data_IF_859080694048
#
_entry.id   IF_859080694048
#
_cell.length_a   1.000
_cell.length_b   1.000
_cell.length_c   1.000
_cell.angle_alpha   90.00
_cell.angle_beta   90.00
_cell.angle_gamma   90.00
#
_symmetry.space_group_name_H-M   'P 1'
#
loop_
_entity.id
_entity.type
_entity.pdbx_description
1 polymer ?
#
# COMPACT_ATOMS: atom_id res chain seq x y z
N UNK A 1 -20.08 4.08 14.11
CA UNK A 1 -18.70 4.47 13.42
C UNK A 1 -17.85 3.31 13.10
N UNK A 2 -17.48 3.42 11.81
CA UNK A 2 -17.11 2.94 11.16
C UNK A 2 -15.27 2.50 11.86
N UNK A 3 -14.85 1.17 11.39
CA UNK A 3 -13.73 1.22 11.35
C UNK A 3 -12.46 2.55 10.55
N UNK A 4 -13.05 2.93 9.39
CA UNK A 4 -12.40 3.71 8.86
C UNK A 4 -12.91 5.03 9.52
N UNK A 5 -13.84 5.56 9.53
CA UNK A 5 -14.01 6.62 10.93
C UNK A 5 -12.88 6.85 11.31
N UNK A 6 -12.72 5.93 12.34
CA UNK A 6 -11.80 5.93 13.62
C UNK A 6 -10.25 6.01 13.07
N UNK A 7 -10.07 5.35 12.14
CA UNK A 7 -8.25 5.56 11.45
C UNK A 7 -8.26 6.92 10.35
N UNK A 8 -9.61 7.44 9.93
CA UNK A 8 -9.26 8.83 9.66
C UNK A 8 -9.68 9.81 10.68
N UNK A 9 -10.25 9.62 11.97
CA UNK A 9 -10.00 10.21 12.91
C UNK A 9 -8.79 10.60 13.60
N UNK A 10 -8.34 9.60 14.04
CA UNK A 10 -6.77 9.11 14.50
C UNK A 10 -5.65 9.64 13.33
N UNK A 11 -5.34 10.06 12.36
CA UNK A 11 -4.99 10.08 11.11
C UNK A 11 -4.85 12.07 11.42
N UNK A 12 -5.97 12.31 11.43
CA UNK A 12 -6.21 13.91 11.81
C UNK A 12 -6.08 14.14 12.99
N UNK A 13 -6.23 13.98 14.37
CA UNK A 13 -5.60 14.17 15.53
C UNK A 13 -4.12 13.61 15.45
N UNK A 14 -3.39 13.19 15.14
CA UNK A 14 -1.98 13.02 14.62
C UNK A 14 -1.40 14.17 13.85
N UNK A 15 -2.21 14.44 13.19
CA UNK A 15 -1.85 15.57 12.37
C UNK A 15 -1.59 16.58 12.94
N UNK A 16 -2.92 17.11 13.85
CA UNK A 16 -3.20 18.16 14.59
C UNK A 16 -1.46 18.37 16.22
N UNK A 17 -1.44 17.19 16.64
CA UNK A 17 -0.48 17.10 17.37
C UNK A 17 1.12 17.05 16.75
N UNK A 18 1.14 16.56 15.46
CA UNK A 18 2.62 17.05 14.99
C UNK A 18 2.68 18.49 14.08
N UNK A 19 2.10 19.14 14.00
CA UNK A 19 1.60 20.35 13.63
C UNK A 19 1.90 21.32 15.13
N UNK A 20 1.31 20.94 16.59
CA UNK A 20 1.47 21.62 17.62
C UNK A 20 3.46 21.18 18.50
N UNK A 21 3.80 19.99 17.60
CA UNK A 21 5.00 19.47 18.53
C UNK A 21 4.42 18.51 19.82
N UNK A 22 3.44 18.29 19.97
CA UNK A 22 2.84 17.45 20.72
C UNK A 22 2.74 15.80 20.93
N UNK A 23 3.44 15.27 19.64
CA UNK A 23 2.59 13.95 19.14
C UNK A 23 3.32 12.95 20.50
N UNK A 24 4.56 13.12 20.79
CA UNK A 24 5.38 12.45 21.45
C UNK A 24 4.71 12.36 23.15
N UNK A 25 4.03 13.28 23.28
CA UNK A 25 3.59 13.39 24.81
C UNK A 25 1.87 12.92 24.41
N UNK A 26 1.07 13.24 23.93
CA UNK A 26 0.13 12.58 23.56
C UNK A 26 -0.20 10.99 22.49
N UNK A 27 1.12 10.60 22.02
CA UNK A 27 0.38 9.25 21.18
C UNK A 27 0.11 7.83 22.24
N UNK A 28 0.74 7.43 23.00
CA UNK A 28 0.29 6.38 24.21
C UNK A 28 -1.15 6.42 24.63
N UNK A 29 -1.73 7.28 25.10
CA UNK A 29 -3.05 7.89 25.41
C UNK A 29 -4.07 7.85 23.78
N UNK A 30 -3.82 7.96 23.16
CA UNK A 30 -4.41 7.67 21.70
C UNK A 30 -4.10 6.22 20.93
N UNK A 31 -3.37 6.20 21.01
CA UNK A 31 -3.00 4.57 20.61
C UNK A 31 -4.24 3.52 21.68
N UNK A 32 -4.28 3.93 22.42
CA UNK A 32 -4.66 2.86 23.77
C UNK A 32 -6.41 3.23 23.13
N UNK A 33 -6.77 4.79 22.83
CA UNK A 33 -8.38 4.72 22.17
C UNK A 33 -8.41 4.20 20.91
N UNK A 34 -7.43 4.14 19.65
CA UNK A 34 -7.58 3.72 18.68
C UNK A 34 -8.24 2.19 18.84
N UNK A 35 -7.06 1.44 19.24
CA UNK A 35 -7.12 0.17 19.94
C UNK A 35 -8.88 -0.49 20.47
N UNK A 36 -8.76 0.24 21.74
CA UNK A 36 -10.52 0.10 21.93
C UNK A 36 -11.74 0.21 21.07
N UNK A 37 -11.10 1.46 20.14
CA UNK A 37 -12.79 1.77 19.21
C UNK A 37 -13.02 1.34 17.77
N UNK A 38 -11.42 -0.07 17.56
CA UNK A 38 -11.32 -0.66 16.34
C UNK A 38 -12.16 -2.18 16.34
N UNK A 39 -12.02 -2.81 17.89
CA UNK A 39 -12.11 -3.88 17.94
C UNK A 39 -13.76 -4.60 17.40
N UNK A 40 -14.54 -3.49 16.60
CA UNK A 40 -15.94 -3.76 16.91
C UNK A 40 -16.44 -4.00 15.09
N UNK A 41 -15.33 -3.73 14.24
CA UNK A 41 -15.93 -4.65 12.77
C UNK A 41 -14.88 -5.04 12.06
N UNK A 42 -15.09 -6.11 11.49
CA UNK A 42 -14.01 -6.85 10.66
C UNK A 42 -13.98 -5.94 9.23
N UNK A 43 -13.13 -6.03 8.64
CA UNK A 43 -12.39 -5.45 7.76
C UNK A 43 -12.79 -6.08 6.50
N UNK A 44 -13.94 -5.61 5.34
CA UNK A 44 -14.05 -6.31 3.97
C UNK A 44 -13.31 -7.20 3.55
N UNK A 45 -13.06 -8.37 3.55
CA UNK A 45 -11.50 -8.76 3.02
C UNK A 45 -11.47 -8.62 1.55
N UNK A 46 -10.37 -8.69 1.02
CA UNK A 46 -10.12 -8.43 -0.31
C UNK A 46 -9.57 -9.82 -0.48
N UNK A 47 -10.65 -10.06 -1.85
CA UNK A 47 -10.15 -11.31 -2.37
C UNK A 47 -9.20 -11.95 -2.96
N UNK A 48 -8.18 -12.66 -2.10
CA UNK A 48 -7.18 -12.79 -3.03
C UNK A 48 -7.39 -14.41 -3.85
N UNK A 49 -6.98 -13.51 -5.26
CA UNK A 49 -6.99 -14.78 -6.27
C UNK A 49 -6.13 -15.87 -5.99
N UNK A 50 -7.09 -17.25 -5.96
CA UNK A 50 -6.80 -18.31 -5.43
C UNK A 50 -5.24 -19.27 -6.31
N UNK A 51 -5.36 -18.50 -7.95
CA UNK A 51 -5.04 -19.46 -9.16
C UNK A 51 -3.64 -18.61 -9.14
N UNK A 52 -2.74 -18.96 -8.57
CA UNK A 52 -1.01 -18.83 -8.74
C UNK A 52 -0.89 -19.17 -9.80
N UNK A 53 -1.15 -20.11 -10.49
CA UNK A 53 -0.72 -20.68 -12.00
C UNK A 53 -1.04 -19.47 -12.97
N UNK A 54 -2.28 -19.19 -12.97
CA UNK A 54 -2.80 -18.21 -14.29
C UNK A 54 -1.99 -16.76 -13.80
N UNK A 55 -1.66 -16.15 -12.38
CA UNK A 55 -1.04 -15.15 -11.82
C UNK A 55 0.27 -15.04 -12.30
N UNK A 56 0.95 -15.93 -12.80
CA UNK A 56 2.65 -16.18 -12.26
C UNK A 56 2.53 -16.22 -14.47
N UNK A 57 1.64 -16.58 -14.68
CA UNK A 57 1.85 -16.79 -16.45
C UNK A 57 1.43 -14.79 -17.15
N UNK A 58 0.33 -14.16 -16.17
CA UNK A 58 -0.12 -12.80 -16.55
C UNK A 58 0.85 -11.94 -16.22
N UNK A 59 1.23 -12.05 -15.04
CA UNK A 59 2.87 -11.53 -14.51
C UNK A 59 3.91 -12.21 -16.13
N UNK A 60 3.91 -12.80 -16.11
CA UNK A 60 5.11 -12.67 -17.29
C UNK A 60 5.05 -12.14 -18.58
N UNK A 61 3.70 -12.11 -18.53
CA UNK A 61 3.47 -11.74 -20.15
C UNK A 61 3.44 -10.39 -20.51
N UNK A 62 2.90 -9.88 -19.32
CA UNK A 62 3.33 -8.53 -18.74
C UNK A 62 4.38 -7.57 -18.78
N UNK A 63 5.33 -8.47 -17.85
CA UNK A 63 6.70 -8.59 -17.90
C UNK A 63 7.19 -8.38 -19.61
N UNK A 64 7.58 -9.42 -20.53
CA UNK A 64 7.60 -9.42 -21.66
C UNK A 64 7.25 -8.67 -22.49
N UNK A 65 5.99 -7.91 -22.21
CA UNK A 65 5.60 -7.24 -23.35
C UNK A 65 6.43 -6.05 -23.28
N UNK A 66 6.66 -5.15 -21.64
CA UNK A 66 7.12 -4.07 -21.42
C UNK A 66 8.45 -4.49 -21.82
N UNK A 67 9.62 -5.22 -21.60
CA UNK A 67 10.94 -5.41 -22.07
C UNK A 67 10.84 -5.68 -23.92
N UNK A 68 9.57 -5.86 -24.82
CA UNK A 68 10.23 -5.89 -25.81
C UNK A 68 9.45 -4.89 -26.60
N UNK A 69 8.90 -3.84 -26.07
CA UNK A 69 7.88 -2.95 -26.63
C UNK A 69 9.08 -1.69 -26.60
N UNK A 70 9.45 -0.30 -27.60
CA UNK A 70 9.75 1.21 -27.11
C UNK A 70 8.78 1.41 -26.47
N UNK A 71 7.54 1.55 -26.79
CA UNK A 71 6.86 2.30 -25.79
C UNK A 71 6.32 1.56 -24.91
N UNK A 72 6.58 1.35 -23.70
CA UNK A 72 6.33 0.64 -22.91
C UNK A 72 4.41 1.36 -21.68
N UNK A 73 3.55 0.44 -21.73
CA UNK A 73 2.69 0.87 -21.11
C UNK A 73 2.07 -0.27 -20.19
N UNK A 74 1.14 0.15 -19.33
CA UNK A 74 0.18 -0.61 -18.45
C UNK A 74 -1.44 -0.05 -18.50
N UNK A 75 -1.96 -1.15 -18.52
CA UNK A 75 -3.72 -0.56 -18.38
C UNK A 75 -4.16 -0.33 -17.05
N UNK A 76 -5.43 0.19 -16.25
CA UNK A 76 -6.11 0.01 -15.44
C UNK A 76 -6.24 -1.05 -14.65
N UNK A 77 -6.57 -2.13 -15.59
CA UNK A 77 -6.48 -3.44 -14.96
C UNK A 77 -5.75 -4.59 -15.21
N UNK A 78 -4.50 -4.06 -15.56
CA UNK A 78 -3.12 -4.28 -14.77
C UNK A 78 -2.84 -3.95 -13.82
N UNK A 79 -2.85 -2.94 -13.43
CA UNK A 79 -2.42 -2.44 -12.68
C UNK A 79 -3.58 -2.75 -11.05
N UNK A 80 -5.13 -2.91 -11.27
CA UNK A 80 -6.11 -3.49 -10.58
C UNK A 80 -5.52 -5.07 -9.76
N UNK A 81 -5.25 -5.95 -10.97
CA UNK A 81 -4.64 -7.09 -10.87
C UNK A 81 -3.74 -7.15 -10.41
N UNK A 82 -2.14 -6.38 -10.31
CA UNK A 82 -1.42 -6.27 -9.60
C UNK A 82 -1.59 -6.16 -7.90
N UNK A 83 -2.25 -4.77 -7.71
CA UNK A 83 -2.79 -4.53 -6.42
C UNK A 83 -3.34 -5.95 -5.90
N UNK A 84 -4.38 -6.31 -6.51
CA UNK A 84 -4.64 -7.25 -5.96
C UNK A 84 -4.02 -8.37 -5.24
N UNK A 85 -2.92 -8.85 -6.30
CA UNK A 85 -2.44 -9.37 -5.74
C UNK A 85 -0.55 -9.31 -4.81
N UNK A 86 -1.16 -8.22 -4.69
CA UNK A 86 0.18 -7.88 -3.10
C UNK A 86 -0.77 -8.91 -2.00
N UNK A 87 -1.60 -9.32 -2.30
CA UNK A 87 -2.21 -9.98 -0.84
C UNK A 87 -1.85 -11.29 -1.02
N UNK A 88 -1.10 -12.05 -2.16
CA UNK A 88 -0.70 -13.40 -1.83
C UNK A 88 0.19 -13.67 -1.32
N UNK A 89 -0.19 -15.03 -0.84
CA UNK A 89 0.62 -15.79 0.05
C UNK A 89 1.82 -15.99 -0.35
N UNK A 90 1.68 -16.36 -1.89
CA UNK A 90 2.28 -17.43 -2.54
C UNK A 90 3.43 -16.29 -2.67
N UNK A 91 5.20 -16.55 -2.27
CA UNK A 91 6.09 -15.53 -2.25
C UNK A 91 6.18 -15.50 -4.14
N UNK A 92 6.13 -16.79 -5.11
CA UNK A 92 6.43 -16.28 -6.19
C UNK A 92 5.73 -15.48 -7.00
N UNK A 93 4.35 -15.29 -6.26
CA UNK A 93 3.25 -14.07 -7.00
C UNK A 93 3.59 -13.38 -6.34
N UNK A 94 3.87 -12.97 -5.36
CA UNK A 94 4.01 -11.59 -4.48
C UNK A 94 5.49 -10.95 -4.60
N UNK A 95 6.31 -11.67 -4.28
CA UNK A 95 7.97 -10.80 -3.80
C UNK A 95 8.34 -11.50 -5.61
N UNK A 96 8.44 -12.22 -6.34
CA UNK A 96 9.39 -12.30 -7.27
C UNK A 96 8.37 -11.65 -8.74
N UNK A 97 7.37 -12.13 -8.40
CA UNK A 97 6.35 -11.38 -9.53
C UNK A 97 5.75 -10.23 -9.63
N UNK A 98 5.07 -9.46 -8.62
CA UNK A 98 4.29 -8.80 -8.20
C UNK A 98 4.99 -7.74 -8.07
N UNK A 99 5.87 -7.96 -7.11
CA UNK A 99 6.69 -6.57 -6.43
C UNK A 99 8.12 -6.30 -7.78
N UNK A 100 8.73 -7.42 -8.10
CA UNK A 100 9.57 -7.06 -9.24
C UNK A 100 8.54 -6.32 -10.36
N UNK A 101 7.47 -6.84 -10.62
CA UNK A 101 6.95 -6.13 -12.18
C UNK A 101 6.73 -4.51 -12.08
N UNK A 102 6.83 -3.95 -10.92
CA UNK A 102 6.20 -2.93 -10.56
C UNK A 102 7.61 -1.95 -10.43
N UNK A 103 9.13 -2.79 -9.65
CA UNK A 103 9.66 -1.93 -10.43
C UNK A 103 10.01 -2.02 -11.48
N UNK A 104 10.00 -2.74 -12.51
CA UNK A 104 9.77 -2.67 -14.12
C UNK A 104 9.09 -1.71 -14.78
N UNK A 105 8.02 -2.00 -14.15
CA UNK A 105 6.88 -0.81 -14.69
C UNK A 105 7.60 0.83 -14.20
N UNK A 106 8.26 1.15 -12.85
CA UNK A 106 8.77 2.20 -12.98
C UNK A 106 9.61 2.59 -13.87
N UNK A 107 11.12 1.94 -13.87
CA UNK A 107 12.15 1.51 -14.36
C UNK A 107 11.68 2.26 -16.11
N UNK A 108 10.71 1.78 -16.95
CA UNK A 108 10.08 1.81 -17.94
C UNK A 108 9.51 2.62 -18.11
N UNK A 109 9.12 3.26 -16.96
CA UNK A 109 8.12 5.24 -17.16
C UNK A 109 6.46 4.56 -18.18
N UNK A 110 6.22 2.99 -17.55
CA UNK A 110 5.18 2.72 -17.97
C UNK A 110 3.52 3.08 -17.56
N UNK A 111 3.55 4.31 -16.77
CA UNK A 111 2.32 4.56 -16.33
C UNK A 111 2.42 5.75 -16.87
N UNK A 112 1.37 6.04 -16.71
CA UNK A 112 0.56 7.79 -17.09
C UNK A 112 0.77 8.37 -15.69
N UNK A 113 0.68 10.24 -15.81
CA UNK A 113 0.48 10.90 -14.61
C UNK A 113 -0.83 10.53 -13.69
N UNK A 114 -1.51 10.22 -14.71
CA UNK A 114 -3.01 10.02 -13.81
C UNK A 114 -2.94 8.52 -13.01
N UNK A 115 -2.25 7.27 -13.86
CA UNK A 115 -2.27 6.46 -13.54
C UNK A 115 -1.49 6.09 -11.51
N UNK A 116 -0.22 6.97 -11.91
CA UNK A 116 0.55 7.36 -11.30
C UNK A 116 -0.23 8.17 -9.23
N UNK A 117 -0.76 9.16 -9.96
CA UNK A 117 -1.93 9.70 -8.71
C UNK A 117 -2.68 8.74 -8.24
N UNK A 118 -3.33 7.94 -8.92
CA UNK A 118 -4.65 7.35 -8.85
C UNK A 118 -4.07 5.87 -8.24
N UNK A 119 -2.77 5.33 -8.56
CA UNK A 119 -2.08 4.29 -7.62
C UNK A 119 -1.51 4.85 -5.73
N UNK A 120 -1.13 6.34 -6.35
CA UNK A 120 -0.46 6.47 -5.26
C UNK A 120 -1.46 6.96 -3.80
N UNK A 121 -3.11 7.20 -4.13
CA UNK A 121 -3.82 7.28 -3.50
C UNK A 121 -4.60 5.54 -2.80
N UNK A 122 -4.21 5.17 -4.09
CA UNK A 122 -5.20 3.50 -3.60
C UNK A 122 -4.22 2.91 -2.67
N UNK A 123 -3.22 2.83 -2.82
CA UNK A 123 -2.05 1.88 -2.14
C UNK A 123 -1.94 2.45 -0.57
N UNK A 124 -2.51 3.72 -0.37
CA UNK A 124 -2.79 4.38 1.09
C UNK A 124 -4.49 4.11 1.28
N UNK A 125 -5.05 3.67 0.83
CA UNK A 125 -6.50 3.40 1.14
C UNK A 125 -6.68 2.78 2.70
N UNK A 126 -7.49 3.29 3.08
CA UNK A 126 -7.02 2.41 4.49
C UNK A 126 -7.78 1.11 5.01
N UNK A 127 -8.33 0.32 3.57
CA UNK A 127 -8.61 -1.14 2.89
C UNK A 127 -7.50 -1.51 2.50
N UNK A 128 -6.51 -1.26 1.99
CA UNK A 128 -5.22 -1.68 1.52
C UNK A 128 -3.92 -1.51 2.77
N UNK A 129 -3.78 0.23 3.13
CA UNK A 129 -2.51 0.11 4.26
C UNK A 129 -3.03 -0.40 5.56
N UNK A 130 -4.18 -0.41 5.71
CA UNK A 130 -4.41 -0.64 7.07
C UNK A 130 -5.43 -2.35 7.56
N UNK A 131 -5.14 -3.02 5.99
CA UNK A 131 -6.04 -4.75 5.97
C UNK A 131 -5.73 -5.17 6.83
N UNK A 132 -7.12 -5.51 7.58
CA UNK A 132 -6.63 -6.17 8.87
C UNK A 132 -6.42 -5.91 10.09
N UNK A 133 -5.43 -4.62 10.42
CA UNK A 133 -4.07 -4.35 11.42
C UNK A 133 -4.65 -5.21 12.66
N UNK A 134 -5.91 -5.15 12.70
CA UNK A 134 -5.85 -5.51 14.71
C UNK A 134 -6.09 -7.14 14.50
N UNK A 135 -6.09 -7.50 13.51
CA UNK A 135 -6.61 -8.89 13.92
C UNK A 135 -5.22 -9.88 13.53
N UNK A 136 -5.12 -10.91 14.69
CA UNK A 136 -3.33 -11.65 14.93
C UNK A 136 -3.67 -12.29 13.83
N UNK A 137 -2.16 -12.50 13.23
CA UNK A 137 -1.92 -13.68 12.62
C UNK A 137 -2.73 -13.54 11.08
N UNK A 138 -3.35 -12.57 10.71
CA UNK A 138 -3.95 -12.88 9.67
C UNK A 138 -2.69 -12.63 8.53
N UNK A 139 -3.25 -12.77 6.78
CA UNK A 139 -2.58 -12.60 6.01
C UNK A 139 -2.69 -11.27 5.17
N UNK A 140 -3.51 -9.78 6.06
CA UNK A 140 -3.30 -8.87 5.59
C UNK A 140 -2.16 -8.24 5.41
N UNK A 141 -1.03 -8.89 6.58
CA UNK A 141 -0.27 -8.40 6.95
C UNK A 141 0.83 -8.31 5.42
N UNK A 142 0.56 -9.13 4.40
CA UNK A 142 1.50 -9.15 3.53
C UNK A 142 0.76 -8.02 2.77
N UNK A 143 -0.43 -7.51 2.28
CA UNK A 143 -1.07 -6.70 1.38
C UNK A 143 0.10 -5.69 2.11
N UNK A 144 -0.43 -5.27 3.26
CA UNK A 144 0.12 -3.79 4.02
C UNK A 144 1.39 -3.75 3.82
N UNK A 145 2.36 -4.27 3.61
CA UNK A 145 4.25 -4.38 4.05
C UNK A 145 4.04 -4.05 2.51
N UNK A 146 3.85 -4.76 1.18
CA UNK A 146 4.08 -4.63 -0.13
C UNK A 146 3.61 -4.14 -0.38
N UNK A 147 2.38 -2.99 -0.19
CA UNK A 147 1.75 -1.71 -0.92
C UNK A 147 2.80 -0.64 -0.31
N UNK A 148 3.32 -0.88 1.18
CA UNK A 148 4.58 0.20 1.71
C UNK A 148 5.83 -0.24 0.75
N UNK A 149 6.19 -0.85 0.21
CA UNK A 149 7.45 -0.98 -0.65
C UNK A 149 6.99 -0.97 -1.61
N UNK A 150 5.99 -0.75 -2.81
CA UNK A 150 5.40 0.00 -3.34
C UNK A 150 5.16 1.02 -3.75
N UNK A 151 4.94 2.03 -2.61
CA UNK A 151 4.81 3.44 -2.60
C UNK A 151 6.26 3.75 -1.90
N UNK A 152 7.18 2.97 -1.86
CA UNK A 152 8.45 3.45 -1.42
C UNK A 152 9.01 4.08 -2.99
N UNK A 153 9.06 2.80 -3.80
CA UNK A 153 9.50 2.25 -5.37
C UNK A 153 8.64 3.72 -6.03
N UNK A 154 7.71 3.71 -5.77
CA UNK A 154 6.71 5.25 -6.29
C UNK A 154 7.64 6.72 -6.14
N UNK A 155 7.84 7.02 -5.12
CA UNK A 155 8.20 7.98 -4.12
C UNK A 155 9.76 8.35 -4.74
N UNK A 156 10.02 7.27 -5.01
CA UNK A 156 11.38 7.24 -6.03
C UNK A 156 11.34 7.71 -7.16
N UNK A 157 10.68 6.97 -8.03
CA UNK A 157 9.70 6.97 -9.64
C UNK A 157 9.83 8.08 -9.96
N UNK A 158 8.42 9.01 -9.01
CA UNK A 158 8.36 10.57 -9.33
C UNK A 158 9.22 11.48 -8.74
N UNK A 159 9.76 11.61 -7.73
CA UNK A 159 11.47 12.55 -7.73
C UNK A 159 12.16 12.45 -9.04
N UNK A 160 12.61 10.97 -9.57
CA UNK A 160 13.21 10.88 -10.91
C UNK A 160 12.62 11.10 -11.76
N UNK A 161 11.46 10.55 -12.43
CA UNK A 161 10.98 10.73 -13.87
C UNK A 161 9.19 11.18 -13.89
N UNK A 162 8.40 11.02 -13.17
CA UNK A 162 6.68 11.59 -13.12
C UNK A 162 6.89 13.25 -12.57
N UNK A 163 7.48 12.82 -11.49
CA UNK A 163 7.48 14.67 -10.88
C UNK A 163 6.10 15.14 -10.73
N UNK A 164 5.13 14.07 -10.56
CA UNK A 164 3.59 14.54 -10.54
C UNK A 164 3.07 14.54 -9.35
N UNK A 165 3.70 13.89 -7.91
CA UNK A 165 3.17 14.28 -6.96
C UNK A 165 3.76 15.67 -6.09
N UNK A 166 2.80 15.82 -5.37
CA UNK A 166 2.66 17.82 -4.60
C UNK A 166 3.67 17.09 -3.50
N UNK A 167 4.10 18.15 -2.69
CA UNK A 167 4.38 18.41 -1.42
C UNK A 167 3.15 17.48 -0.24
N UNK A 168 2.21 18.34 -0.68
CA UNK A 168 0.86 17.58 0.32
C UNK A 168 0.82 15.94 0.18
N UNK A 169 0.94 15.54 -1.09
CA UNK A 169 1.21 13.96 -0.84
C UNK A 169 2.07 13.40 -0.27
N UNK A 170 3.20 13.79 -0.30
CA UNK A 170 4.34 13.24 0.09
C UNK A 170 3.95 13.36 1.95
N UNK A 171 3.92 14.30 2.10
CA UNK A 171 3.20 14.94 4.08
C UNK A 171 1.99 14.02 4.22
N UNK A 172 1.50 13.60 3.61
CA UNK A 172 -0.20 12.60 3.80
C UNK A 172 1.13 10.81 3.72
N UNK A 173 1.91 10.87 3.29
CA UNK A 173 1.84 9.67 3.33
C UNK A 173 3.10 9.17 4.59
N UNK A 174 3.97 10.57 4.82
CA UNK A 174 5.25 10.43 6.29
C UNK A 174 3.88 9.85 6.77
N UNK A 175 2.54 10.59 7.66
CA UNK A 175 1.48 10.83 8.27
C UNK A 175 0.92 9.15 8.14
N UNK A 176 0.52 8.78 6.95
CA UNK A 176 0.14 7.30 6.94
C UNK A 176 1.03 5.86 7.54
N UNK A 177 2.20 6.26 6.96
CA UNK A 177 3.55 5.52 7.78
C UNK A 177 3.57 5.78 9.02
N UNK A 178 3.90 6.68 9.66
CA UNK A 178 3.42 6.73 11.17
C UNK A 178 2.73 6.06 11.95
N UNK A 179 0.92 5.88 11.06
CA UNK A 179 0.28 5.53 12.03
C UNK A 179 0.31 4.00 11.71
N UNK A 180 0.89 3.75 9.97
CA UNK A 180 0.98 2.14 10.39
C UNK A 180 1.95 1.59 11.07
N UNK A 181 3.22 2.18 11.00
CA UNK A 181 4.04 1.55 11.95
C UNK A 181 3.70 1.62 13.62
N UNK A 182 3.02 2.63 13.99
CA UNK A 182 2.70 2.55 15.26
C UNK A 182 1.60 1.31 15.42
N UNK A 183 0.80 1.38 14.74
CA UNK A 183 -0.26 0.12 14.43
C UNK A 183 0.13 -1.55 14.35
N UNK A 184 0.89 -1.91 13.56
CA UNK A 184 1.48 -3.08 12.84
C UNK A 184 1.94 -3.17 14.32
N UNK A 185 2.09 -5.16 14.34
CA UNK A 185 2.24 -5.75 15.58
C UNK A 185 2.82 -6.77 14.77
N UNK A 186 2.67 -7.45 13.87
CA UNK A 186 2.79 -8.75 13.19
C UNK A 186 3.96 -8.47 12.34
N UNK A 187 5.28 -9.43 12.36
CA UNK A 187 6.19 -9.05 11.74
C UNK A 187 6.47 -10.24 10.62
N UNK A 188 5.88 -10.90 10.41
CA UNK A 188 5.70 -11.98 8.89
C UNK A 188 6.17 -11.44 7.73
N UNK A 189 5.67 -9.81 7.52
CA UNK A 189 5.68 -9.13 6.54
C UNK A 189 6.85 -8.68 6.03
N UNK A 190 7.68 -8.63 7.11
CA UNK A 190 8.87 -8.57 7.15
C UNK A 190 10.04 -9.53 6.82
N UNK A 191 10.51 -9.76 5.34
CA UNK A 191 11.32 -10.77 4.90
C UNK A 191 12.91 -10.34 4.21
#
# INVERSE_FOLDING_TARGET
MTQLDTIQRTVQQLRDLLNKGEIFTALPNMLGKVIESVAVEPATPIKIPRDDKTAIVKIRAIQKRIKQTSDPSVTDDEIDFLVAHLASTNPAVRDKGVFFLFNDLFQAEAFTNEQIKTLFKRLQAPDILFNHIFEPQNNGIFLRSFSLMILSGMIYADQNRYRVLTKADYLATVQNIAVFILLEKEGRGYV
#
